data_IF_538424542131
#
_entry.id   IF_538424542131
#
_cell.length_a   1.000
_cell.length_b   1.000
_cell.length_c   1.000
_cell.angle_alpha   90.00
_cell.angle_beta   90.00
_cell.angle_gamma   90.00
#
_symmetry.space_group_name_H-M   'P 1'
#
loop_
_entity.id
_entity.type
_entity.pdbx_description
1 polymer ?
#
# COMPACT_ATOMS: atom_id res chain seq x y z
N UNK A 1 -16.23 16.12 9.45
CA UNK A 1 -15.38 15.75 7.44
C UNK A 1 -14.45 14.83 7.89
N UNK A 2 -14.48 13.72 7.36
CA UNK A 2 -13.31 12.65 7.15
C UNK A 2 -12.33 12.96 5.91
N UNK A 3 -10.99 13.10 6.75
CA UNK A 3 -9.60 13.86 5.75
C UNK A 3 -9.74 12.60 4.06
N UNK A 4 -9.63 13.31 3.65
CA UNK A 4 -9.51 12.86 2.12
C UNK A 4 -8.05 12.38 2.26
N UNK A 5 -7.47 11.47 2.74
CA UNK A 5 -6.23 10.92 2.61
C UNK A 5 -5.62 9.79 1.45
N UNK A 6 -5.44 10.47 0.41
CA UNK A 6 -4.83 9.50 -0.63
C UNK A 6 -3.65 8.42 -0.47
N UNK A 7 -3.72 7.46 -0.85
CA UNK A 7 -2.77 6.40 -0.44
C UNK A 7 -2.30 5.45 -1.46
N UNK A 8 -0.80 5.52 -1.28
CA UNK A 8 -0.26 4.88 -2.31
C UNK A 8 0.16 3.25 -2.51
N UNK A 9 0.20 2.45 -2.88
CA UNK A 9 0.90 1.24 -2.69
C UNK A 9 2.40 1.37 -3.08
N UNK A 10 3.10 0.55 -2.47
CA UNK A 10 4.72 0.74 -2.70
C UNK A 10 4.84 -0.95 -2.20
N UNK A 11 6.29 -1.88 -3.01
CA UNK A 11 6.20 -3.30 -2.46
C UNK A 11 7.29 -3.08 -1.48
N UNK A 12 7.40 -4.04 -0.67
CA UNK A 12 8.77 -4.12 0.11
C UNK A 12 8.44 -5.21 0.16
N UNK A 13 10.31 -5.46 0.96
CA UNK A 13 10.65 -7.09 0.88
C UNK A 13 10.90 -6.91 2.87
N UNK A 14 10.19 -8.54 2.79
CA UNK A 14 10.71 -8.67 4.62
C UNK A 14 11.59 -9.25 4.40
N UNK A 15 12.46 -9.64 5.75
CA UNK A 15 13.82 -10.47 6.25
C UNK A 15 14.05 -11.77 5.48
N UNK A 16 12.81 -11.98 5.10
CA UNK A 16 12.81 -13.69 4.88
C UNK A 16 13.15 -13.56 2.53
N UNK A 17 12.72 -12.58 2.39
CA UNK A 17 12.81 -12.03 0.82
C UNK A 17 12.07 -11.92 0.41
N UNK A 18 10.54 -12.12 0.65
CA UNK A 18 9.24 -12.05 0.36
C UNK A 18 8.85 -10.75 -0.33
N UNK A 19 8.07 -10.63 -1.38
CA UNK A 19 7.83 -9.54 -1.37
C UNK A 19 6.31 -9.18 -0.83
N UNK A 20 5.72 -8.21 -0.44
CA UNK A 20 4.68 -7.78 0.23
C UNK A 20 4.24 -6.09 0.21
N UNK A 21 2.75 -5.47 -0.07
CA UNK A 21 2.45 -4.45 -0.58
C UNK A 21 2.34 -3.74 0.97
N UNK A 22 2.60 -2.83 0.97
CA UNK A 22 2.27 -1.69 1.99
C UNK A 22 1.57 -0.50 1.39
N UNK A 23 0.34 -0.21 1.82
CA UNK A 23 -0.54 0.95 1.81
C UNK A 23 -0.14 2.10 2.71
N UNK A 24 0.59 3.47 1.63
CA UNK A 24 1.15 4.54 3.09
C UNK A 24 0.36 5.74 2.08
N UNK A 25 0.24 7.16 3.12
CA UNK A 25 -0.80 8.25 2.68
C UNK A 25 0.57 8.74 1.76
N UNK A 26 -0.25 9.62 0.65
CA UNK A 26 0.60 10.32 -0.25
C UNK A 26 1.04 11.60 0.46
N UNK A 27 0.73 11.99 1.22
CA UNK A 27 0.84 13.30 1.79
C UNK A 27 0.57 13.46 3.43
N UNK A 28 1.40 14.21 4.35
CA UNK A 28 1.63 13.98 6.15
C UNK A 28 2.48 12.73 6.42
N UNK A 29 2.72 13.38 7.67
CA UNK A 29 3.38 11.95 8.80
C UNK A 29 2.40 11.02 8.73
N UNK A 30 3.12 10.16 9.31
CA UNK A 30 2.47 8.43 9.80
C UNK A 30 1.63 9.75 11.37
N UNK A 31 0.22 9.42 11.09
CA UNK A 31 0.03 9.70 12.33
C UNK A 31 -0.93 9.01 13.33
N UNK A 32 -0.47 8.93 14.39
CA UNK A 32 -0.51 7.65 15.54
C UNK A 32 -1.70 7.06 15.42
N UNK A 33 -3.14 8.29 15.22
CA UNK A 33 -4.55 7.50 15.00
C UNK A 33 -5.21 7.39 13.99
N UNK A 34 -4.87 7.44 12.69
CA UNK A 34 -5.59 7.42 11.42
C UNK A 34 -5.08 6.29 10.36
N UNK A 35 -3.29 6.37 10.76
CA UNK A 35 -2.60 6.30 9.45
C UNK A 35 -2.71 4.39 9.62
N UNK A 36 -3.51 3.71 9.06
CA UNK A 36 -3.90 2.25 8.83
C UNK A 36 -2.59 1.62 7.64
N UNK A 37 -1.32 1.78 7.98
CA UNK A 37 -0.18 0.92 6.92
C UNK A 37 -1.22 -0.74 7.36
N UNK A 38 -1.66 -0.97 6.16
CA UNK A 38 -2.32 -2.07 6.02
C UNK A 38 -1.32 -2.75 5.17
N UNK A 39 -0.30 -3.83 5.38
CA UNK A 39 -0.18 -4.85 4.66
C UNK A 39 -0.68 -5.70 4.09
N UNK A 40 -0.25 -5.79 3.03
CA UNK A 40 -0.94 -6.97 1.65
C UNK A 40 0.38 -7.59 1.63
N UNK A 41 0.19 -9.21 2.39
CA UNK A 41 1.02 -10.31 1.88
C UNK A 41 0.68 -11.13 1.24
N UNK A 42 1.65 -10.99 -0.19
CA UNK A 42 1.51 -12.35 -1.00
C UNK A 42 1.57 -13.51 -0.86
N UNK A 43 1.26 -14.22 -1.75
CA UNK A 43 1.45 -15.82 -2.13
C UNK A 43 2.91 -16.08 -2.00
N UNK A 44 3.30 -17.17 -1.11
CA UNK A 44 4.93 -17.71 -1.11
C UNK A 44 5.87 -17.71 -2.72
N UNK A 45 4.66 -18.29 -3.61
CA UNK A 45 5.30 -18.17 -4.92
C UNK A 45 5.41 -16.41 -5.97
N UNK A 46 5.17 -15.85 -5.23
CA UNK A 46 4.80 -14.49 -5.83
C UNK A 46 6.44 -13.52 -5.73
N UNK A 47 7.01 -13.56 -6.70
CA UNK A 47 8.48 -12.76 -7.03
C UNK A 47 8.01 -11.15 -7.19
N UNK A 48 9.23 -10.83 -7.16
CA UNK A 48 9.45 -9.15 -6.24
C UNK A 48 9.05 -8.19 -8.20
N UNK A 49 9.11 -9.15 -9.39
CA UNK A 49 8.89 -8.66 -10.29
C UNK A 49 6.74 -8.30 -10.62
N UNK A 50 6.92 -9.54 -10.23
CA UNK A 50 5.01 -9.59 -10.11
C UNK A 50 4.42 -8.83 -8.94
N UNK A 51 5.00 -8.73 -8.19
CA UNK A 51 4.84 -7.60 -6.85
C UNK A 51 4.82 -6.35 -7.64
N UNK A 52 5.48 -5.65 -8.05
CA UNK A 52 5.65 -4.88 -8.82
C UNK A 52 4.86 -4.08 -9.64
N UNK A 53 4.29 -5.67 -11.06
CA UNK A 53 3.61 -4.97 -11.65
C UNK A 53 2.18 -5.01 -11.01
N UNK A 54 1.63 -5.80 -9.90
CA UNK A 54 0.60 -5.26 -8.86
C UNK A 54 0.67 -4.24 -8.79
N UNK A 55 1.34 -3.98 -8.08
CA UNK A 55 1.63 -2.45 -7.47
C UNK A 55 1.39 -1.58 -8.37
N UNK A 56 1.89 -1.26 -9.37
CA UNK A 56 2.05 -0.39 -10.72
C UNK A 56 0.16 -0.73 -10.73
N UNK A 57 -0.53 -1.73 -11.42
CA UNK A 57 -2.02 -1.68 -11.79
C UNK A 57 -2.84 -1.26 -10.39
N UNK A 58 -2.88 -1.57 -9.07
CA UNK A 58 -3.04 -0.92 -7.76
C UNK A 58 -2.96 0.79 -7.78
N UNK A 59 -2.16 0.97 -7.95
CA UNK A 59 -1.54 2.59 -8.41
C UNK A 59 -2.73 3.31 -9.09
N UNK A 60 -2.41 2.69 -10.49
CA UNK A 60 -2.96 3.33 -11.63
C UNK A 60 -4.36 3.57 -11.37
N UNK A 61 -5.23 2.36 -10.56
CA UNK A 61 -6.80 2.55 -9.81
C UNK A 61 -7.08 3.00 -8.75
N UNK A 62 -5.98 3.28 -7.79
CA UNK A 62 -6.24 4.51 -6.58
C UNK A 62 -5.88 5.54 -6.96
N UNK A 63 -5.36 6.28 -8.26
CA UNK A 63 -5.38 7.43 -8.46
C UNK A 63 -6.72 8.70 -8.37
N UNK A 64 -6.85 9.28 -7.10
CA UNK A 64 -7.74 10.01 -7.12
C UNK A 64 -9.23 8.94 -6.19
N UNK A 65 -8.55 8.12 -5.83
CA UNK A 65 -9.81 7.23 -5.05
C UNK A 65 -9.47 7.59 -3.38
N UNK A 66 -10.03 8.35 -2.92
CA UNK A 66 -10.08 8.12 -1.20
C UNK A 66 -10.05 6.92 -0.36
N UNK A 67 -9.37 6.54 0.44
CA UNK A 67 -9.35 5.58 0.94
C UNK A 67 -10.39 5.74 2.52
N UNK A 68 -11.56 5.14 2.68
CA UNK A 68 -12.46 5.22 3.97
C UNK A 68 -11.77 4.63 4.72
N UNK A 69 -11.22 4.71 6.16
CA UNK A 69 -10.61 3.95 6.90
C UNK A 69 -11.93 3.78 7.93
N UNK A 70 -12.50 2.66 8.54
CA UNK A 70 -13.43 2.65 9.49
C UNK A 70 -12.85 1.76 10.73
#
# INVERSE_FOLDING_TARGET
MTPHQDHRCTVQIKADGRPYLAFQPLTGQASSYSNSLFTLDLLPDVDRASAERLCRAINARLAGVSATVF
#
